data_IF_401469889334
#
_entry.id   IF_401469889334
#
_cell.length_a   1.000
_cell.length_b   1.000
_cell.length_c   1.000
_cell.angle_alpha   90.00
_cell.angle_beta   90.00
_cell.angle_gamma   90.00
#
_symmetry.space_group_name_H-M   'P 1'
#
loop_
_entity.id
_entity.type
_entity.pdbx_description
1 polymer ?
#
# COMPACT_ATOMS: atom_id res chain seq x y z
N UNK A 1 3.95 -7.78 10.77
CA UNK A 1 4.33 -6.29 9.51
C UNK A 1 4.46 -5.46 10.38
N UNK A 2 3.79 -4.66 11.40
CA UNK A 2 4.29 -4.03 11.74
C UNK A 2 5.37 -3.51 13.12
N UNK A 3 6.56 -4.21 13.14
CA UNK A 3 7.59 -4.89 13.63
C UNK A 3 8.78 -5.08 12.48
N UNK A 4 8.17 -4.98 11.13
CA UNK A 4 8.91 -5.26 10.07
C UNK A 4 9.35 -3.47 9.81
N UNK A 5 10.85 -3.82 9.29
CA UNK A 5 11.45 -2.27 8.78
C UNK A 5 10.92 -2.63 7.43
N UNK A 6 10.90 -1.08 7.06
CA UNK A 6 10.23 -0.88 5.82
C UNK A 6 10.80 -0.95 4.57
N UNK A 7 11.01 -1.27 2.51
CA UNK A 7 11.50 -1.44 1.75
C UNK A 7 12.21 -0.59 1.82
N UNK A 8 11.75 0.49 1.66
CA UNK A 8 11.79 1.99 1.07
C UNK A 8 11.32 3.19 2.46
N UNK A 9 11.85 4.03 2.33
CA UNK A 9 11.41 5.17 3.72
C UNK A 9 10.75 6.48 2.48
N UNK A 10 10.05 7.46 2.93
CA UNK A 10 9.88 8.64 2.23
C UNK A 10 8.47 9.33 2.76
N UNK A 11 7.78 9.75 2.11
CA UNK A 11 6.40 10.47 2.60
C UNK A 11 5.39 9.93 2.66
N UNK A 12 4.40 9.49 2.98
CA UNK A 12 3.04 8.82 3.00
C UNK A 12 3.36 7.79 3.96
N UNK A 13 4.27 7.26 4.41
CA UNK A 13 4.83 6.05 5.31
C UNK A 13 5.22 6.44 6.23
N UNK A 14 5.21 7.53 6.72
CA UNK A 14 6.03 9.02 8.02
C UNK A 14 4.89 9.45 9.14
N UNK A 15 4.61 9.01 9.81
CA UNK A 15 4.12 9.86 11.03
C UNK A 15 4.62 11.26 11.51
N UNK A 16 5.76 10.72 11.81
CA UNK A 16 6.50 12.12 12.11
C UNK A 16 8.20 11.98 11.92
N UNK A 17 8.89 12.70 12.23
CA UNK A 17 10.33 13.04 11.42
C UNK A 17 10.86 14.04 12.45
N UNK A 18 12.36 13.36 13.32
CA UNK A 18 12.90 14.59 13.21
C UNK A 18 14.58 13.98 12.94
N UNK A 19 15.64 14.67 12.99
CA UNK A 19 17.34 14.41 12.16
C UNK A 19 17.81 13.51 13.03
N UNK A 20 16.95 12.78 14.40
CA UNK A 20 17.60 11.80 14.95
C UNK A 20 16.43 10.21 15.07
N UNK A 21 14.99 10.38 14.54
CA UNK A 21 14.49 9.79 14.75
C UNK A 21 13.16 9.66 13.69
N UNK A 22 12.75 8.64 13.18
CA UNK A 22 11.63 8.50 12.46
C UNK A 22 10.35 7.26 13.15
N UNK A 23 9.12 8.25 13.03
CA UNK A 23 7.93 7.15 13.13
C UNK A 23 7.27 6.34 12.33
N UNK A 24 6.92 5.28 11.87
CA UNK A 24 6.69 4.92 10.88
C UNK A 24 5.03 5.15 11.13
N UNK A 25 3.84 4.97 9.95
CA UNK A 25 2.86 4.71 9.94
C UNK A 25 2.46 2.97 10.01
N UNK A 26 1.23 2.62 10.82
CA UNK A 26 1.00 0.99 10.61
C UNK A 26 0.71 0.63 9.15
N UNK A 27 1.22 -1.03 8.79
CA UNK A 27 0.66 -1.59 7.88
C UNK A 27 -0.47 -1.88 7.69
N UNK A 28 -0.49 -1.73 6.33
CA UNK A 28 0.33 -1.45 4.84
C UNK A 28 1.12 -0.57 4.41
N UNK A 29 0.49 0.78 4.57
CA UNK A 29 0.88 2.19 4.48
C UNK A 29 2.37 2.34 5.28
N UNK A 30 3.06 1.78 6.03
CA UNK A 30 4.97 1.63 6.20
C UNK A 30 5.05 0.68 4.95
N UNK A 31 4.75 0.55 4.02
CA UNK A 31 5.27 -0.70 3.21
C UNK A 31 5.17 0.86 1.75
N UNK A 32 4.29 1.67 1.36
CA UNK A 32 3.76 2.33 0.50
C UNK A 32 4.77 3.91 0.35
N UNK A 33 5.92 4.30 0.29
CA UNK A 33 6.56 5.39 0.15
C UNK A 33 6.42 5.84 -0.88
N UNK A 34 6.03 7.12 -0.85
CA UNK A 34 6.18 8.06 -1.53
C UNK A 34 4.64 8.06 -2.33
N UNK A 35 4.19 9.15 -3.37
CA UNK A 35 3.19 8.94 -3.98
C UNK A 35 2.51 7.88 -4.68
N UNK A 36 1.77 7.05 -4.15
CA UNK A 36 1.57 5.30 -5.18
C UNK A 36 1.06 5.61 -5.93
N UNK A 37 0.67 4.28 -6.95
CA UNK A 37 0.01 4.12 -8.09
C UNK A 37 -1.38 4.42 -8.13
N UNK A 38 -1.69 5.26 -7.95
CA UNK A 38 -3.19 6.07 -7.61
C UNK A 38 -3.93 5.31 -8.43
N UNK A 39 -3.72 5.78 -9.95
CA UNK A 39 -4.63 5.73 -11.21
C UNK A 39 -4.56 3.96 -11.42
N UNK A 40 -3.68 3.40 -11.22
CA UNK A 40 -3.74 2.17 -11.55
C UNK A 40 -4.31 1.16 -10.30
N UNK A 41 -4.19 1.62 -9.33
CA UNK A 41 -4.49 0.77 -7.97
C UNK A 41 -6.05 0.94 -8.24
N UNK A 42 -6.44 2.05 -8.72
CA UNK A 42 -8.18 2.27 -8.69
C UNK A 42 -8.86 1.50 -10.23
N UNK A 43 -7.94 1.78 -11.12
CA UNK A 43 -8.21 0.49 -12.48
C UNK A 43 -8.15 -0.81 -11.85
N UNK A 44 -7.04 -1.20 -11.23
CA UNK A 44 -7.00 -3.11 -10.83
C UNK A 44 -8.48 -2.98 -9.84
N UNK A 45 -8.68 -2.02 -8.87
CA UNK A 45 -10.35 -2.07 -8.49
C UNK A 45 -11.40 -2.16 -9.15
N UNK A 46 -11.67 -1.78 -10.22
CA UNK A 46 -12.68 -1.85 -11.11
C UNK A 46 -12.04 -3.08 -11.94
N UNK A 47 -11.13 -3.77 -12.17
CA UNK A 47 -10.40 -4.76 -12.76
C UNK A 47 -11.31 -6.12 -12.45
N UNK A 48 -11.17 -6.06 -11.07
CA UNK A 48 -11.36 -6.62 -9.75
C UNK A 48 -12.89 -7.41 -9.69
N UNK A 49 -13.36 -5.96 -9.33
CA UNK A 49 -14.63 -6.10 -9.65
C UNK A 49 -15.53 -6.48 -10.97
N UNK A 50 -14.98 -6.37 -12.34
CA UNK A 50 -15.38 -7.05 -12.94
C UNK A 50 -15.47 -8.72 -13.27
N UNK A 51 -14.28 -8.77 -12.87
CA UNK A 51 -13.72 -10.04 -12.85
C UNK A 51 -14.67 -11.40 -12.31
N UNK A 52 -14.80 -10.46 -10.89
CA UNK A 52 -15.87 -10.60 -9.67
C UNK A 52 -17.47 -11.54 -10.27
N UNK A 53 -17.72 -10.42 -11.18
CA UNK A 53 -18.97 -11.02 -11.60
C UNK A 53 -18.93 -12.21 -12.76
N UNK A 54 -18.15 -12.65 -13.23
CA UNK A 54 -17.59 -13.76 -14.32
C UNK A 54 -17.68 -15.24 -13.12
N UNK A 55 -18.23 -15.88 -13.52
CA UNK A 55 -18.41 -17.25 -12.72
C UNK A 55 -17.01 -17.79 -13.03
N UNK A 56 -16.36 -18.03 -11.94
CA UNK A 56 -15.02 -18.78 -12.03
C UNK A 56 -15.61 -20.58 -12.42
N UNK A 57 -15.28 -21.29 -13.29
CA UNK A 57 -15.49 -22.59 -13.04
C UNK A 57 -14.18 -23.04 -11.94
N UNK A 58 -14.98 -23.93 -11.43
CA UNK A 58 -14.24 -24.25 -10.82
C UNK A 58 -14.05 -26.34 -11.27
N UNK A 59 -12.68 -25.90 -11.34
CA UNK A 59 -12.16 -27.76 -11.57
C UNK A 59 -11.82 -28.67 -10.68
#
# INVERSE_FOLDING_TARGET
MNATVPWQSGGNMIVDVTFERTVYQAAPTRFEAGTGNIADAVGLGTALDYVQQIPLEKN
#
